data_IF_488389608086
#
_entry.id   IF_488389608086
#
_cell.length_a   1.000
_cell.length_b   1.000
_cell.length_c   1.000
_cell.angle_alpha   90.00
_cell.angle_beta   90.00
_cell.angle_gamma   90.00
#
_symmetry.space_group_name_H-M   'P 1'
#
loop_
_entity.id
_entity.type
_entity.pdbx_description
1 polymer ?
#
# COMPACT_ATOMS: atom_id res chain seq x y z
N UNK A 1 10.47 6.05 -0.77
CA UNK A 1 9.24 4.94 -1.17
C UNK A 1 8.57 5.22 -2.51
N UNK A 2 8.64 4.31 -3.13
CA UNK A 2 8.17 4.19 -4.54
C UNK A 2 6.97 3.16 -4.60
N UNK A 3 5.51 3.32 -4.54
CA UNK A 3 4.35 2.62 -4.48
C UNK A 3 3.63 2.82 -5.96
N UNK A 4 2.62 1.87 -6.01
CA UNK A 4 1.44 1.95 -6.92
C UNK A 4 0.33 2.72 -6.61
N UNK A 5 0.46 3.78 -7.54
CA UNK A 5 -0.56 5.29 -7.03
C UNK A 5 -2.16 4.16 -7.60
N UNK A 6 -3.34 3.87 -6.25
CA UNK A 6 -4.21 3.27 -6.33
C UNK A 6 -5.36 4.21 -6.76
N UNK A 7 -4.98 5.54 -6.19
CA UNK A 7 -6.63 6.58 -6.20
C UNK A 7 -6.64 6.70 -7.72
N UNK A 8 -5.13 6.87 -8.80
CA UNK A 8 -5.89 6.73 -10.43
C UNK A 8 -6.25 5.18 -11.37
N UNK A 9 -6.35 4.15 -10.19
CA UNK A 9 -6.56 2.96 -10.64
C UNK A 9 -8.58 3.22 -9.91
N UNK A 10 -9.08 3.80 -9.10
CA UNK A 10 -10.29 3.85 -8.77
C UNK A 10 -11.02 4.61 -9.60
N UNK A 11 -11.48 4.60 -11.10
CA UNK A 11 -12.59 4.90 -11.17
C UNK A 11 -13.77 4.49 -11.35
N UNK A 12 -14.81 5.64 -10.75
CA UNK A 12 -16.15 5.59 -10.66
C UNK A 12 -16.59 4.45 -9.05
N UNK A 13 -15.89 5.47 -8.01
CA UNK A 13 -16.27 5.25 -6.79
C UNK A 13 -17.85 5.55 -6.32
N UNK A 14 -18.37 4.61 -6.02
CA UNK A 14 -19.87 5.45 -5.53
C UNK A 14 -20.25 6.01 -4.67
N UNK A 15 -20.75 6.99 -4.90
CA UNK A 15 -20.84 8.15 -3.87
C UNK A 15 -21.40 7.76 -2.02
N UNK A 16 -21.84 6.30 -2.02
CA UNK A 16 -22.01 5.77 -0.84
C UNK A 16 -20.34 5.95 0.21
N UNK A 17 -19.80 5.44 -0.93
CA UNK A 17 -18.29 4.55 -0.94
C UNK A 17 -17.43 5.55 -0.52
N UNK A 18 -17.60 6.47 -0.84
CA UNK A 18 -16.31 7.70 -1.25
C UNK A 18 -15.49 8.20 0.12
N UNK A 19 -16.52 8.16 1.15
CA UNK A 19 -15.60 8.53 2.68
C UNK A 19 -15.17 7.20 2.88
N UNK A 20 -15.52 5.96 2.86
CA UNK A 20 -14.51 4.76 3.07
C UNK A 20 -13.23 4.55 2.27
N UNK A 21 -13.56 5.01 1.09
CA UNK A 21 -12.22 4.75 -0.35
C UNK A 21 -11.66 5.86 0.61
N UNK A 22 -11.59 7.28 0.64
CA UNK A 22 -10.81 8.27 0.67
C UNK A 22 -10.22 7.89 2.43
N UNK A 23 -10.61 7.29 2.99
CA UNK A 23 -10.12 7.02 4.63
C UNK A 23 -8.78 6.14 4.31
N UNK A 24 -9.62 4.82 3.25
CA UNK A 24 -8.59 3.79 2.91
C UNK A 24 -7.07 4.45 2.05
N UNK A 25 -7.41 5.53 0.99
CA UNK A 25 -6.27 6.19 0.61
C UNK A 25 -5.40 7.28 1.40
N UNK A 26 -5.96 7.91 2.52
CA UNK A 26 -5.25 8.35 3.23
C UNK A 26 -4.27 7.24 4.22
N UNK A 27 -5.34 6.01 4.52
CA UNK A 27 -4.33 5.11 5.50
C UNK A 27 -2.80 4.43 4.19
N UNK A 28 -3.22 4.37 3.08
CA UNK A 28 -1.91 3.56 2.25
C UNK A 28 -0.82 4.48 2.36
N UNK A 29 -1.42 6.28 2.50
CA UNK A 29 -0.32 7.28 2.69
C UNK A 29 0.01 6.84 3.87
N UNK A 30 -0.47 7.25 5.14
CA UNK A 30 0.08 6.80 6.71
C UNK A 30 0.91 5.62 6.60
N UNK A 31 0.75 4.57 5.72
CA UNK A 31 1.71 3.08 5.90
C UNK A 31 2.83 3.42 4.78
N UNK A 32 3.12 4.00 3.97
CA UNK A 32 4.12 4.77 2.97
C UNK A 32 5.12 5.66 3.98
N UNK A 33 4.42 6.60 5.02
CA UNK A 33 5.42 7.55 5.77
C UNK A 33 5.87 6.60 6.77
N UNK A 34 4.90 5.61 7.20
CA UNK A 34 5.93 4.46 8.52
C UNK A 34 7.22 3.89 7.80
N UNK A 35 6.50 3.05 6.82
CA UNK A 35 7.43 2.63 6.16
C UNK A 35 8.62 3.32 5.84
N UNK A 36 8.97 4.50 5.08
CA UNK A 36 10.18 5.75 4.99
C UNK A 36 11.04 5.92 6.62
N UNK A 37 10.26 6.20 7.63
CA UNK A 37 10.74 5.77 8.94
C UNK A 37 11.50 5.12 9.16
N UNK A 38 10.87 3.67 9.17
CA UNK A 38 11.35 2.56 9.06
C UNK A 38 12.65 2.57 8.07
N UNK A 39 12.57 2.53 7.33
CA UNK A 39 13.40 2.56 5.97
C UNK A 39 14.78 3.68 6.83
N UNK A 40 14.92 4.64 7.00
CA UNK A 40 15.40 5.57 7.76
C UNK A 40 16.42 5.45 8.79
N UNK A 41 15.07 4.62 9.48
CA UNK A 41 16.52 4.03 10.92
C UNK A 41 16.85 2.68 10.85
N UNK A 42 16.58 1.86 9.41
CA UNK A 42 16.94 0.74 8.85
C UNK A 42 18.54 0.91 8.07
N UNK A 43 18.83 2.16 7.69
CA UNK A 43 19.83 2.70 7.10
C UNK A 43 21.35 2.12 7.94
N UNK A 44 22.34 1.64 7.10
CA UNK A 44 23.37 1.06 7.87
C UNK A 44 23.22 -0.45 8.49
N UNK A 45 22.21 -0.99 8.69
CA UNK A 45 21.86 -1.94 9.48
C UNK A 45 21.28 -3.29 8.78
N UNK A 46 22.12 -4.19 8.40
CA UNK A 46 21.60 -5.67 8.50
C UNK A 46 21.50 -5.87 6.44
N UNK A 47 21.61 -4.75 5.55
CA UNK A 47 21.81 -4.83 4.29
C UNK A 47 20.30 -4.65 3.15
N UNK A 48 20.60 -5.37 2.21
CA UNK A 48 19.29 -5.27 1.29
C UNK A 48 18.29 -6.55 1.73
N UNK A 49 18.71 -7.64 2.45
CA UNK A 49 17.82 -8.65 2.78
C UNK A 49 16.86 -7.94 4.27
N UNK A 50 17.50 -6.90 4.88
CA UNK A 50 17.12 -6.51 6.24
C UNK A 50 15.94 -5.18 5.46
N UNK A 51 15.92 -4.72 4.70
CA UNK A 51 15.13 -4.06 4.27
C UNK A 51 13.51 -4.30 3.25
N UNK A 52 13.91 -5.76 2.83
CA UNK A 52 13.27 -6.32 2.21
C UNK A 52 12.39 -6.70 3.33
N UNK A 53 12.68 -7.46 4.80
CA UNK A 53 12.14 -8.20 5.68
C UNK A 53 11.18 -7.35 6.68
N UNK A 54 12.25 -6.54 7.14
CA UNK A 54 11.56 -5.54 8.13
C UNK A 54 10.99 -4.36 7.72
N UNK A 55 11.00 -4.04 6.25
CA UNK A 55 10.01 -2.71 5.47
C UNK A 55 9.08 -3.22 4.55
N UNK A 56 9.79 -3.94 4.03
CA UNK A 56 8.77 -3.71 2.31
C UNK A 56 7.98 -5.22 2.28
N UNK A 57 8.11 -6.25 3.20
CA UNK A 57 7.40 -7.00 3.63
C UNK A 57 5.80 -6.76 4.22
N UNK A 58 6.42 -6.30 5.35
CA UNK A 58 5.00 -5.56 6.46
C UNK A 58 4.15 -4.63 5.58
N UNK A 59 5.04 -3.83 4.45
CA UNK A 59 4.36 -2.43 4.06
C UNK A 59 3.46 -3.24 2.97
N UNK A 60 3.94 -4.46 2.03
CA UNK A 60 3.11 -5.04 1.24
C UNK A 60 2.13 -5.90 1.81
N UNK A 61 2.02 -6.35 2.84
CA UNK A 61 0.77 -7.04 3.63
C UNK A 61 0.22 -5.79 4.00
N UNK A 62 0.06 -4.63 4.96
CA UNK A 62 -0.72 -3.40 5.11
C UNK A 62 -1.28 -3.07 3.53
N UNK A 63 -0.82 -3.05 2.74
CA UNK A 63 -1.22 -2.64 1.49
C UNK A 63 -2.26 -3.42 0.92
N UNK A 64 -2.11 -4.73 0.96
CA UNK A 64 -3.06 -5.44 0.10
C UNK A 64 -4.39 -5.51 1.23
N UNK A 65 -3.91 -5.50 2.45
CA UNK A 65 -5.47 -5.42 3.25
C UNK A 65 -6.22 -4.09 3.17
N UNK A 66 -5.43 -2.85 2.75
CA UNK A 66 -6.01 -1.55 2.45
C UNK A 66 -6.32 -1.53 1.03
N UNK A 67 -6.10 -2.09 0.36
CA UNK A 67 -6.46 -2.27 -1.07
C UNK A 67 -8.23 -3.09 -1.72
N UNK A 68 -8.09 -3.90 -0.76
CA UNK A 68 -9.35 -5.26 -0.60
C UNK A 68 -10.23 -4.48 0.36
N UNK A 69 -10.01 -3.44 0.79
CA UNK A 69 -10.75 -3.26 1.78
C UNK A 69 -11.14 -1.80 0.59
N UNK A 70 -10.92 -1.17 0.07
CA UNK A 70 -11.44 -0.07 -0.91
C UNK A 70 -11.87 -0.86 -2.35
N UNK A 71 -11.59 -2.12 -2.85
CA UNK A 71 -12.11 -2.63 -3.97
C UNK A 71 -13.95 -3.88 -3.41
N UNK A 72 -13.70 -4.13 -2.24
CA UNK A 72 -14.85 -4.19 -1.74
C UNK A 72 -15.66 -2.97 -1.40
N UNK A 73 -15.20 -1.98 -0.81
CA UNK A 73 -16.43 -0.97 -0.76
C UNK A 73 -16.75 0.11 -2.18
N UNK A 74 -15.83 -0.32 -2.70
CA UNK A 74 -17.23 -0.09 -4.55
C UNK A 74 -17.87 -1.34 -4.83
N UNK A 75 -18.12 -2.24 -4.20
CA UNK A 75 -18.59 -3.61 -4.78
C UNK A 75 -17.90 -4.53 -5.65
N UNK A 76 -16.83 -4.13 -5.74
CA UNK A 76 -15.83 -4.76 -6.80
C UNK A 76 -15.33 -6.16 -6.34
N UNK A 77 -14.85 -6.92 -7.24
CA UNK A 77 -13.60 -7.94 -7.23
C UNK A 77 -12.52 -8.01 -7.98
N UNK A 78 -10.78 -8.08 -7.26
CA UNK A 78 -9.72 -7.98 -7.76
C UNK A 78 -9.33 -9.70 -7.34
N UNK A 79 -8.74 -10.03 -8.53
CA UNK A 79 -7.64 -11.19 -8.62
C UNK A 79 -6.89 -11.04 -7.55
N UNK A 80 -6.17 -12.21 -7.03
CA UNK A 80 -5.03 -11.85 -5.71
C UNK A 80 -3.98 -10.99 -6.34
N UNK A 81 -4.01 -11.46 -7.76
CA UNK A 81 -2.41 -11.05 -8.01
C UNK A 81 -2.40 -9.68 -8.86
N UNK A 82 -3.33 -9.29 -8.83
CA UNK A 82 -3.75 -7.80 -9.14
C UNK A 82 -3.15 -6.99 -8.13
N UNK A 83 -4.13 -7.13 -7.21
CA UNK A 83 -3.78 -6.79 -5.47
C UNK A 83 -2.41 -6.92 -5.22
N UNK A 84 -1.76 -8.07 -5.47
CA UNK A 84 -0.24 -8.09 -5.00
C UNK A 84 0.40 -7.54 -5.91
N UNK A 85 0.39 -7.36 -6.88
CA UNK A 85 1.05 -6.19 -7.83
C UNK A 85 0.86 -4.40 -7.50
N UNK A 86 -0.30 -4.65 -7.25
CA UNK A 86 -1.04 -3.34 -6.76
C UNK A 86 0.00 -2.32 -5.04
N UNK A 87 -0.39 -3.56 -4.39
CA UNK A 87 0.15 -3.58 -2.92
C UNK A 87 1.78 -3.63 -2.98
N UNK A 88 2.85 -3.98 -4.25
CA UNK A 88 4.37 -3.96 -3.98
C UNK A 88 5.12 -3.17 -4.08
N UNK A 89 5.74 -2.13 -3.01
CA UNK A 89 6.71 -1.17 -3.00
C UNK A 89 8.13 -1.52 -3.44
N UNK A 90 8.75 -0.51 -4.00
CA UNK A 90 10.50 -0.25 -3.73
C UNK A 90 11.02 0.80 -3.26
N UNK A 91 12.15 0.77 -2.63
CA UNK A 91 12.85 2.19 -1.98
C UNK A 91 13.40 2.92 -3.05
N UNK A 92 13.22 4.29 -2.82
CA UNK A 92 13.51 5.13 -4.06
C UNK A 92 15.09 4.80 -4.01
N UNK A 93 15.47 4.58 -5.40
CA UNK A 93 17.01 4.77 -5.27
C UNK A 93 17.76 6.15 -5.65
#
# INVERSE_FOLDING_TARGET
MNCPDIASRVSAVPAAAQAEVNRNLGLLKTQIEDANKRLANAAGQGGANFVQNAVLNPLKDKRVATIDRIVKAIGGTAAKQQVDALATCTVNR
#
